data_IF_726504649441
#
_entry.id   IF_726504649441
#
_cell.length_a   1.000
_cell.length_b   1.000
_cell.length_c   1.000
_cell.angle_alpha   90.00
_cell.angle_beta   90.00
_cell.angle_gamma   90.00
#
_symmetry.space_group_name_H-M   'P 1'
#
loop_
_entity.id
_entity.type
_entity.pdbx_description
1 polymer ?
#
# COMPACT_ATOMS: atom_id res chain seq x y z
N UNK A 1 3.64 -18.20 -31.25
CA UNK A 1 3.90 -17.27 -30.13
C UNK A 1 4.77 -17.10 -29.10
N UNK A 2 6.02 -16.83 -28.72
CA UNK A 2 6.85 -17.62 -27.68
C UNK A 2 6.23 -16.85 -26.48
N UNK A 3 5.42 -17.41 -25.28
CA UNK A 3 5.30 -16.44 -23.98
C UNK A 3 6.42 -15.96 -23.08
N UNK A 4 7.60 -15.02 -23.05
CA UNK A 4 8.68 -15.13 -22.43
C UNK A 4 8.05 -14.74 -21.20
N UNK A 5 8.36 -15.72 -19.84
CA UNK A 5 8.31 -15.26 -18.53
C UNK A 5 9.33 -15.08 -17.54
N UNK A 6 8.97 -14.95 -16.46
CA UNK A 6 10.29 -13.99 -15.62
C UNK A 6 9.75 -14.69 -14.14
N UNK A 7 10.77 -14.75 -13.64
CA UNK A 7 10.92 -15.24 -12.06
C UNK A 7 11.48 -14.58 -11.00
N UNK A 8 11.16 -15.10 -9.94
CA UNK A 8 12.48 -14.09 -9.13
C UNK A 8 12.72 -14.99 -7.95
N UNK A 9 14.38 -15.12 -8.08
CA UNK A 9 15.24 -15.71 -7.51
C UNK A 9 16.70 -15.30 -6.93
N UNK A 10 16.60 -16.14 -5.60
CA UNK A 10 17.70 -14.89 -4.86
C UNK A 10 17.35 -13.63 -4.67
N UNK A 11 15.73 -12.73 -5.00
CA UNK A 11 15.41 -11.38 -4.62
C UNK A 11 15.62 -10.73 -5.80
N UNK A 12 16.20 -11.55 -7.16
CA UNK A 12 16.11 -10.53 -8.46
C UNK A 12 15.26 -11.38 -9.51
N UNK A 13 15.08 -10.57 -10.88
CA UNK A 13 13.94 -11.22 -11.67
C UNK A 13 15.51 -11.31 -12.71
N UNK A 14 14.70 -13.08 -12.99
CA UNK A 14 15.54 -13.55 -13.30
C UNK A 14 14.54 -14.21 -15.09
N UNK A 15 14.66 -14.02 -16.18
CA UNK A 15 14.19 -13.69 -17.49
C UNK A 15 14.80 -12.83 -18.37
N UNK A 16 13.96 -13.28 -19.52
CA UNK A 16 12.91 -13.64 -19.83
C UNK A 16 13.33 -15.18 -20.20
N UNK A 17 12.49 -16.21 -20.14
CA UNK A 17 12.56 -17.75 -20.41
C UNK A 17 11.07 -17.96 -20.71
N UNK A 18 11.38 -19.35 -21.79
CA UNK A 18 10.48 -19.70 -22.46
C UNK A 18 9.76 -20.41 -21.60
N UNK A 19 8.18 -20.80 -22.08
CA UNK A 19 7.15 -21.47 -21.13
C UNK A 19 7.44 -22.97 -20.61
N UNK A 20 8.42 -23.43 -22.00
CA UNK A 20 9.14 -24.57 -22.06
C UNK A 20 10.30 -24.72 -20.95
N UNK A 21 11.02 -23.65 -20.89
CA UNK A 21 12.12 -23.91 -19.83
C UNK A 21 12.05 -23.51 -18.62
N UNK A 22 10.90 -22.37 -18.70
CA UNK A 22 9.76 -22.45 -17.26
C UNK A 22 9.11 -23.40 -16.49
N UNK A 23 8.32 -24.32 -17.27
CA UNK A 23 7.78 -25.24 -17.01
C UNK A 23 9.06 -26.18 -16.49
N UNK A 24 10.10 -26.36 -16.86
CA UNK A 24 11.63 -27.15 -16.36
C UNK A 24 11.68 -26.42 -15.14
N UNK A 25 11.83 -25.34 -14.43
CA UNK A 25 12.35 -24.77 -13.40
C UNK A 25 11.42 -24.92 -12.52
N UNK A 26 9.64 -25.27 -12.61
CA UNK A 26 8.93 -25.58 -12.05
C UNK A 26 9.22 -26.98 -11.76
N UNK A 27 9.43 -28.19 -12.91
CA UNK A 27 9.36 -29.83 -12.13
C UNK A 27 10.55 -29.73 -11.34
N UNK A 28 11.56 -29.19 -12.15
CA UNK A 28 13.20 -29.12 -11.46
C UNK A 28 13.26 -28.41 -9.54
N UNK A 29 11.71 -28.15 -9.13
CA UNK A 29 11.80 -27.14 -8.04
C UNK A 29 12.89 -26.36 -7.76
N UNK A 30 13.27 -25.46 -8.77
CA UNK A 30 13.93 -24.17 -9.07
C UNK A 30 12.66 -23.17 -8.37
N UNK A 31 11.84 -23.41 -9.21
CA UNK A 31 10.75 -22.29 -8.90
C UNK A 31 9.38 -23.13 -7.91
N UNK A 32 9.21 -22.57 -6.73
CA UNK A 32 8.51 -23.15 -5.88
C UNK A 32 7.11 -22.36 -6.13
N UNK A 33 6.29 -22.62 -5.11
CA UNK A 33 4.85 -22.44 -5.41
C UNK A 33 4.64 -20.97 -4.87
N UNK A 34 5.64 -20.56 -3.56
CA UNK A 34 5.60 -18.97 -2.91
C UNK A 34 6.39 -18.18 -4.03
N UNK A 35 7.12 -18.49 -5.18
CA UNK A 35 8.22 -17.71 -6.15
C UNK A 35 7.35 -16.70 -6.93
N UNK A 36 7.44 -15.58 -6.77
CA UNK A 36 6.72 -14.85 -8.19
C UNK A 36 7.40 -14.82 -8.99
N UNK A 37 6.35 -15.25 -10.20
CA UNK A 37 6.41 -15.00 -11.47
C UNK A 37 5.97 -14.19 -12.28
N UNK A 38 5.86 -13.77 -13.17
CA UNK A 38 5.34 -12.73 -14.49
C UNK A 38 5.48 -13.25 -15.64
N UNK A 39 4.42 -12.69 -16.69
CA UNK A 39 4.56 -12.82 -18.35
C UNK A 39 3.89 -11.63 -18.70
N UNK A 40 4.25 -11.32 -20.09
CA UNK A 40 3.83 -10.17 -20.69
C UNK A 40 1.81 -10.55 -21.02
N UNK A 41 1.43 -9.45 -19.85
CA UNK A 41 -0.48 -9.45 -20.14
C UNK A 41 -0.81 -9.59 -18.46
N UNK A 42 -0.04 -9.93 -17.39
CA UNK A 42 -0.24 -9.89 -16.43
C UNK A 42 0.08 -8.15 -16.16
N UNK A 43 -1.23 -7.71 -14.91
CA UNK A 43 -1.17 -6.59 -14.06
C UNK A 43 -0.15 -6.48 -13.68
N UNK A 44 0.29 -7.11 -12.77
CA UNK A 44 1.50 -7.12 -11.44
C UNK A 44 2.28 -8.99 -11.91
N UNK A 45 2.97 -9.12 -10.60
CA UNK A 45 3.90 -10.15 -10.77
C UNK A 45 2.65 -11.02 -9.40
N UNK A 46 2.73 -12.22 -9.68
CA UNK A 46 2.22 -13.12 -9.09
C UNK A 46 2.97 -14.62 -8.19
N UNK A 47 2.01 -15.24 -7.55
CA UNK A 47 2.33 -15.98 -6.89
C UNK A 47 2.56 -17.46 -7.75
N UNK A 48 3.38 -18.72 -7.90
CA UNK A 48 3.00 -19.64 -8.92
C UNK A 48 2.09 -20.21 -8.00
N UNK A 49 1.34 -20.41 -7.04
CA UNK A 49 0.02 -20.75 -6.11
C UNK A 49 -0.91 -19.80 -6.95
N UNK A 50 -1.03 -18.87 -7.25
CA UNK A 50 -2.49 -18.12 -7.82
C UNK A 50 -1.90 -18.03 -8.95
N UNK A 51 -1.44 -18.64 -9.66
CA UNK A 51 -1.67 -18.70 -11.00
C UNK A 51 -2.22 -20.18 -11.59
N UNK A 52 -3.57 -20.33 -11.84
CA UNK A 52 -4.60 -21.78 -12.23
C UNK A 52 -3.90 -22.22 -13.30
N UNK A 53 -3.05 -21.95 -14.00
CA UNK A 53 -2.57 -22.71 -15.37
C UNK A 53 -1.19 -23.64 -14.47
N UNK A 54 -0.58 -23.65 -13.70
CA UNK A 54 0.37 -24.14 -13.03
C UNK A 54 -0.41 -24.75 -11.51
N UNK A 55 -1.42 -24.63 -11.24
CA UNK A 55 -1.35 -25.36 -9.62
C UNK A 55 -1.74 -26.86 -9.93
N UNK A 56 -2.20 -27.51 -11.31
CA UNK A 56 -2.07 -28.97 -11.69
C UNK A 56 -0.62 -29.56 -11.69
N UNK A 57 0.60 -28.35 -11.34
CA UNK A 57 1.89 -29.06 -11.69
C UNK A 57 2.72 -28.96 -10.30
N UNK A 58 2.29 -28.22 -9.44
CA UNK A 58 2.27 -28.39 -7.82
C UNK A 58 2.00 -29.51 -6.88
N UNK A 59 0.85 -30.12 -7.37
CA UNK A 59 0.71 -31.09 -6.79
C UNK A 59 1.45 -32.06 -6.32
N UNK A 60 2.00 -32.13 -5.53
CA UNK A 60 2.94 -33.10 -4.74
C UNK A 60 1.85 -33.82 -3.68
N UNK A 61 1.98 -34.62 -3.42
CA UNK A 61 1.16 -35.57 -2.24
C UNK A 61 1.49 -35.21 -0.86
N UNK A 62 0.15 -34.49 0.30
CA UNK A 62 0.46 -34.28 1.41
C UNK A 62 0.62 -35.66 2.31
N UNK A 63 1.96 -35.65 3.24
CA UNK A 63 1.94 -36.77 4.01
C UNK A 63 0.39 -36.88 5.36
N UNK A 64 0.15 -37.88 5.70
CA UNK A 64 -0.69 -38.44 6.18
C UNK A 64 -1.01 -37.67 7.80
N UNK A 65 -2.02 -37.20 8.54
CA UNK A 65 -2.29 -37.00 9.98
C UNK A 65 -2.13 -38.12 10.67
N UNK A 66 -1.81 -37.21 12.12
CA UNK A 66 -2.18 -37.16 13.35
C UNK A 66 -1.74 -36.77 14.41
N UNK A 67 -2.17 -36.15 15.39
CA UNK A 67 -3.49 -36.38 15.93
C UNK A 67 -3.81 -35.16 17.03
N UNK A 68 -5.13 -34.87 17.11
CA UNK A 68 -5.34 -33.52 18.22
C UNK A 68 -5.12 -34.30 19.35
N UNK A 69 -4.00 -33.06 20.17
CA UNK A 69 -4.19 -32.90 21.84
C UNK A 69 -4.12 -32.00 22.09
N UNK A 70 -5.68 -32.01 22.93
CA UNK A 70 -6.15 -31.05 23.72
C UNK A 70 -4.95 -31.12 24.88
N UNK A 71 -4.69 -29.75 25.35
CA UNK A 71 -3.42 -29.30 25.97
C UNK A 71 -4.22 -27.99 26.39
N UNK A 72 -5.81 -27.63 27.35
CA UNK A 72 -5.32 -26.87 28.46
C UNK A 72 -5.07 -25.14 28.06
N UNK A 73 -6.35 -23.98 28.10
CA UNK A 73 -6.28 -23.26 27.72
C UNK A 73 -5.95 -22.15 28.90
N UNK A 74 -5.19 -22.82 30.15
CA UNK A 74 -5.24 -21.72 31.31
C UNK A 74 -3.71 -21.09 31.20
N UNK A 75 -2.99 -20.98 30.19
CA UNK A 75 -1.67 -20.04 30.60
C UNK A 75 -1.51 -19.37 29.12
N UNK A 76 -2.13 -19.02 28.43
CA UNK A 76 -1.44 -18.18 27.22
C UNK A 76 -1.11 -16.83 28.25
N UNK A 77 0.23 -16.44 27.66
CA UNK A 77 0.72 -15.37 27.90
C UNK A 77 -0.21 -14.11 26.25
N UNK A 78 -0.59 -13.35 26.99
CA UNK A 78 -1.08 -12.50 25.71
C UNK A 78 0.54 -11.75 24.88
N UNK A 79 0.33 -12.44 24.15
CA UNK A 79 1.28 -12.37 23.22
C UNK A 79 0.99 -10.94 22.18
N UNK A 80 1.26 -9.73 22.98
CA UNK A 80 1.19 -8.56 22.08
C UNK A 80 1.44 -8.70 20.86
N UNK A 81 1.05 -8.06 19.33
CA UNK A 81 0.99 -8.36 18.08
C UNK A 81 2.26 -7.15 18.06
N UNK A 82 3.37 -7.71 17.94
CA UNK A 82 4.60 -6.66 17.72
C UNK A 82 5.79 -7.29 17.74
N UNK A 83 5.79 -8.73 16.88
CA UNK A 83 7.05 -9.33 16.35
C UNK A 83 6.83 -10.22 14.69
N UNK A 84 5.78 -9.66 14.26
CA UNK A 84 6.79 -9.51 12.72
C UNK A 84 7.75 -8.31 12.40
N UNK A 85 9.04 -8.76 12.37
CA UNK A 85 10.42 -7.46 12.00
C UNK A 85 9.73 -6.84 11.18
N UNK A 86 8.71 -5.70 11.27
CA UNK A 86 8.70 -4.39 10.25
C UNK A 86 10.04 -4.02 10.20
N UNK A 87 11.07 -4.29 8.89
CA UNK A 87 11.90 -3.65 8.34
C UNK A 87 12.00 -2.01 8.63
N UNK A 88 12.37 -2.02 9.73
CA UNK A 88 12.17 -0.89 10.56
C UNK A 88 13.23 0.10 9.53
N UNK A 89 13.83 0.85 8.88
CA UNK A 89 14.63 1.41 8.52
C UNK A 89 15.93 2.03 9.46
N UNK A 90 16.97 1.40 9.38
CA UNK A 90 17.86 1.83 10.32
C UNK A 90 18.75 3.38 9.75
N UNK A 91 17.89 4.44 9.99
CA UNK A 91 18.54 5.48 9.32
C UNK A 91 20.05 5.25 9.44
N UNK A 92 20.56 5.25 10.71
CA UNK A 92 22.03 5.46 11.31
C UNK A 92 22.72 4.31 10.62
N UNK A 93 22.97 3.49 9.41
CA UNK A 93 23.03 2.33 8.74
C UNK A 93 23.51 2.76 7.26
N UNK A 94 22.92 3.77 6.89
CA UNK A 94 22.37 4.37 5.47
C UNK A 94 24.03 4.55 5.39
N UNK A 95 24.79 4.64 4.26
CA UNK A 95 25.74 5.77 3.98
C UNK A 95 25.62 5.84 2.79
N UNK A 96 26.34 7.46 2.73
CA UNK A 96 26.29 8.52 1.29
C UNK A 96 25.79 8.12 0.42
N UNK A 97 26.83 7.04 -0.02
CA UNK A 97 26.60 5.78 -1.38
C UNK A 97 25.92 5.24 -1.50
N UNK A 98 25.20 4.86 -0.71
CA UNK A 98 24.11 3.51 -1.01
C UNK A 98 23.24 4.19 -1.68
N UNK A 99 23.27 2.97 -2.79
CA UNK A 99 21.58 3.86 -4.13
C UNK A 99 20.44 3.05 -2.89
N UNK A 100 19.63 3.57 -2.32
CA UNK A 100 18.96 3.02 -1.57
C UNK A 100 17.36 3.85 -1.60
N UNK A 101 17.80 5.34 -2.26
CA UNK A 101 16.64 6.21 -1.68
C UNK A 101 16.14 6.28 -3.64
N UNK A 102 14.50 5.93 -3.60
CA UNK A 102 13.60 6.54 -4.64
C UNK A 102 13.19 8.03 -4.43
N UNK A 103 12.74 8.62 -5.47
CA UNK A 103 12.30 9.62 -5.38
C UNK A 103 10.94 9.73 -6.53
N UNK A 104 10.13 10.66 -6.65
CA UNK A 104 8.91 10.79 -7.03
C UNK A 104 8.90 12.22 -7.56
N UNK A 105 8.79 12.58 -8.76
CA UNK A 105 9.20 14.44 -9.10
C UNK A 105 7.87 14.25 -10.27
N UNK A 106 7.32 15.73 -9.76
CA UNK A 106 6.59 15.99 -10.99
C UNK A 106 5.34 16.74 -9.86
N UNK A 107 4.80 16.36 -9.23
CA UNK A 107 3.73 16.37 -8.15
C UNK A 107 3.78 18.42 -7.01
N UNK A 108 5.06 18.28 -7.19
CA UNK A 108 5.51 19.32 -7.09
C UNK A 108 5.91 20.30 -8.32
N UNK A 109 5.82 20.43 -9.38
CA UNK A 109 5.68 21.17 -10.41
C UNK A 109 4.69 21.31 -11.11
N UNK A 110 3.43 20.37 -10.84
CA UNK A 110 2.34 20.28 -11.46
C UNK A 110 2.26 19.45 -12.73
N UNK A 111 3.15 18.60 -12.38
CA UNK A 111 3.57 17.86 -13.47
C UNK A 111 2.72 16.24 -13.22
N UNK A 112 3.15 15.00 -14.34
CA UNK A 112 2.62 13.60 -14.22
C UNK A 112 3.94 13.26 -13.23
N UNK A 113 3.39 12.24 -12.12
CA UNK A 113 4.53 12.08 -11.61
C UNK A 113 5.53 10.46 -11.75
N UNK A 114 6.56 11.15 -11.45
CA UNK A 114 7.76 10.02 -12.47
C UNK A 114 8.24 9.35 -11.48
N UNK A 115 8.59 8.52 -11.05
CA UNK A 115 9.93 7.60 -9.76
C UNK A 115 10.94 7.65 -10.96
N UNK A 116 11.68 7.92 -9.97
CA UNK A 116 13.43 7.49 -10.13
C UNK A 116 14.02 7.42 -9.57
N UNK A 117 15.12 6.52 -9.46
CA UNK A 117 16.18 5.94 -8.43
C UNK A 117 17.00 4.38 -9.09
N UNK A 118 17.30 3.99 -7.83
CA UNK A 118 17.63 4.44 -6.46
C UNK A 118 18.86 5.10 -6.86
N UNK A 119 18.84 6.42 -5.71
CA UNK A 119 19.99 7.49 -5.51
C UNK A 119 20.46 7.06 -4.19
N UNK A 120 21.90 7.48 -4.34
CA UNK A 120 22.55 8.12 -3.14
C UNK A 120 22.64 9.35 -2.53
N UNK A 121 22.59 9.39 -1.16
CA UNK A 121 22.65 10.66 -0.52
C UNK A 121 23.53 11.82 -1.03
N UNK A 122 24.83 11.47 -1.55
CA UNK A 122 25.56 12.12 -2.61
C UNK A 122 24.76 12.60 -3.39
N UNK A 123 24.35 11.77 -4.48
CA UNK A 123 23.70 11.88 -5.73
C UNK A 123 22.29 12.86 -5.62
N UNK A 124 21.31 12.96 -4.14
CA UNK A 124 20.59 13.74 -4.22
C UNK A 124 20.77 15.02 -3.43
N UNK A 125 22.27 15.24 -2.98
CA UNK A 125 22.61 16.29 -2.23
C UNK A 125 22.95 17.13 -3.68
N UNK A 126 23.85 16.45 -4.74
CA UNK A 126 24.06 17.09 -5.94
C UNK A 126 23.09 17.58 -6.93
N UNK A 127 21.76 16.99 -6.84
CA UNK A 127 20.54 17.11 -7.33
C UNK A 127 19.59 17.99 -7.02
N UNK A 128 19.46 18.35 -5.58
CA UNK A 128 19.07 19.46 -4.59
C UNK A 128 19.57 20.68 -5.15
N UNK A 129 21.11 20.88 -4.88
CA UNK A 129 21.97 21.63 -5.44
C UNK A 129 21.86 22.03 -6.87
N UNK A 130 21.56 21.38 -8.08
CA UNK A 130 20.62 21.42 -9.19
C UNK A 130 19.52 22.13 -9.36
N UNK A 131 18.74 22.07 -8.18
CA UNK A 131 17.26 22.59 -8.15
C UNK A 131 16.08 21.43 -8.82
N UNK A 132 17.24 20.00 -9.06
CA UNK A 132 16.55 19.04 -9.86
C UNK A 132 15.38 18.03 -8.82
N UNK A 133 15.79 18.80 -7.59
CA UNK A 133 15.00 18.14 -6.60
C UNK A 133 14.54 19.17 -5.64
N UNK A 134 13.52 19.20 -4.38
CA UNK A 134 13.11 20.42 -3.71
C UNK A 134 12.68 19.36 -2.49
N UNK A 135 12.36 19.84 -1.26
CA UNK A 135 11.73 19.71 0.13
C UNK A 135 10.90 19.16 -0.19
N UNK A 136 9.73 19.09 -1.00
CA UNK A 136 8.59 19.23 -1.70
C UNK A 136 8.69 17.74 -2.53
N UNK A 137 10.04 16.95 -2.91
CA UNK A 137 9.94 15.93 -3.54
C UNK A 137 9.87 14.59 -2.59
N UNK A 138 8.67 14.11 -3.30
CA UNK A 138 8.31 12.41 -2.64
C UNK A 138 9.62 11.31 -2.97
N UNK A 139 9.98 11.33 -1.60
CA UNK A 139 11.04 10.28 -1.53
C UNK A 139 10.77 8.76 -0.74
N UNK A 140 11.15 8.19 -1.11
CA UNK A 140 11.30 6.34 -0.29
C UNK A 140 12.40 5.89 -0.43
N UNK A 141 12.61 5.06 0.84
CA UNK A 141 13.46 4.36 1.53
C UNK A 141 13.10 2.82 1.77
N UNK A 142 13.31 1.59 0.93
CA UNK A 142 13.31 0.48 1.55
C UNK A 142 12.81 -0.01 2.85
N UNK A 143 11.76 -0.38 3.59
CA UNK A 143 11.72 -0.38 4.75
C UNK A 143 10.54 0.86 5.58
N UNK A 144 10.46 1.95 4.68
CA UNK A 144 8.91 3.12 4.75
C UNK A 144 7.91 2.56 4.87
N UNK A 145 7.15 2.85 5.48
CA UNK A 145 5.72 2.36 5.41
C UNK A 145 4.97 3.42 3.96
N UNK A 146 5.44 4.14 3.76
CA UNK A 146 5.01 4.92 2.37
C UNK A 146 5.98 6.06 1.83
N UNK A 147 5.60 6.65 1.01
CA UNK A 147 6.24 7.90 -0.03
C UNK A 147 5.96 9.15 1.19
N UNK A 148 7.20 9.81 1.35
CA UNK A 148 7.35 10.70 2.06
C UNK A 148 8.23 11.98 1.86
N UNK A 149 7.56 13.36 2.30
CA UNK A 149 8.15 14.36 1.62
C UNK A 149 9.64 14.57 2.16
N UNK A 150 11.00 14.73 1.07
CA UNK A 150 12.25 14.75 0.97
C UNK A 150 12.92 15.69 2.06
N UNK A 151 11.87 16.64 2.37
CA UNK A 151 12.33 17.43 4.08
C UNK A 151 11.97 16.46 5.19
N UNK A 152 11.09 15.59 5.13
CA UNK A 152 10.32 15.06 6.61
C UNK A 152 11.45 13.90 6.84
N UNK A 153 12.76 13.36 6.05
CA UNK A 153 13.25 12.23 6.42
C UNK A 153 14.33 12.10 7.22
N UNK A 154 14.77 11.49 7.93
CA UNK A 154 16.06 11.75 9.01
C UNK A 154 17.37 12.10 8.17
N UNK A 155 17.42 11.57 6.84
CA UNK A 155 18.64 11.62 5.96
C UNK A 155 18.40 13.43 5.18
N UNK A 156 17.75 13.82 5.44
CA UNK A 156 17.42 15.70 4.74
C UNK A 156 18.56 15.89 5.19
N UNK A 157 18.86 16.24 6.50
CA UNK A 157 20.04 16.88 6.95
C UNK A 157 21.35 16.90 6.40
N UNK A 158 20.97 15.80 5.73
CA UNK A 158 22.53 14.90 5.33
C UNK A 158 22.62 15.64 3.63
N UNK A 159 21.38 15.97 3.47
CA UNK A 159 21.39 16.24 2.04
C UNK A 159 21.45 17.87 1.28
N UNK A 160 21.37 18.83 2.41
CA UNK A 160 21.29 20.22 1.90
C UNK A 160 21.39 20.49 3.77
N UNK A 161 22.09 22.05 4.24
CA UNK A 161 22.17 22.85 5.44
C UNK A 161 21.00 23.74 5.46
N UNK A 162 19.96 23.52 4.31
CA UNK A 162 19.05 24.41 4.12
C UNK A 162 18.17 23.62 5.54
N UNK A 163 16.68 25.29 5.32
CA UNK A 163 15.68 25.43 6.54
C UNK A 163 14.90 23.82 5.76
N UNK A 164 14.54 23.04 6.30
CA UNK A 164 13.08 22.58 5.40
C UNK A 164 11.85 23.12 5.02
N UNK A 165 11.25 23.39 3.92
CA UNK A 165 10.24 23.84 3.93
C UNK A 165 8.84 24.09 4.76
N UNK A 166 8.12 24.46 4.85
CA UNK A 166 6.90 24.88 5.93
C UNK A 166 6.13 23.73 4.41
N UNK A 167 5.86 22.69 4.82
CA UNK A 167 4.81 21.90 4.35
C UNK A 167 3.60 21.67 4.38
N UNK A 168 3.12 22.50 3.84
CA UNK A 168 0.73 22.95 4.39
C UNK A 168 0.88 21.46 4.16
N UNK A 169 -0.59 21.23 4.82
CA UNK A 169 -1.26 19.96 5.10
C UNK A 169 -2.07 19.61 3.52
N UNK A 170 -2.41 20.86 2.81
CA UNK A 170 -2.73 20.82 1.61
C UNK A 170 -1.17 19.63 0.67
N UNK A 171 -0.68 19.67 0.81
CA UNK A 171 0.47 19.46 -0.17
C UNK A 171 0.45 17.77 0.28
N UNK A 172 0.40 17.60 1.88
CA UNK A 172 0.26 16.14 2.32
C UNK A 172 -0.64 15.85 1.80
N UNK A 173 -1.47 16.04 0.95
CA UNK A 173 -2.98 15.65 0.34
C UNK A 173 -2.60 15.31 -1.08
N UNK A 174 -1.95 13.96 -1.39
CA UNK A 174 -2.51 13.75 -2.80
C UNK A 174 -3.64 13.66 -3.12
N UNK A 175 -4.61 13.83 -2.27
CA UNK A 175 -6.14 13.97 -3.44
C UNK A 175 -7.05 15.32 -2.68
N UNK A 176 -6.84 16.07 -3.13
CA UNK A 176 -8.12 17.21 -2.78
C UNK A 176 -9.44 16.05 -1.93
N UNK A 177 -9.57 16.58 -0.55
CA UNK A 177 -10.94 16.75 -0.13
C UNK A 177 -11.97 16.97 -0.23
N UNK A 178 -13.26 16.61 -0.80
CA UNK A 178 -14.43 17.98 -0.63
C UNK A 178 -15.50 17.41 0.71
N UNK A 179 -15.72 18.21 1.02
CA UNK A 179 -17.11 18.15 2.41
C UNK A 179 -18.06 17.21 1.80
N UNK A 180 -18.33 15.90 2.17
CA UNK A 180 -19.41 15.61 2.07
C UNK A 180 -20.02 14.44 3.02
N UNK A 181 -20.74 15.08 3.36
CA UNK A 181 -22.01 15.09 4.55
C UNK A 181 -23.18 13.83 3.91
N UNK A 182 -23.35 12.66 4.09
CA UNK A 182 -23.74 11.88 3.75
C UNK A 182 -24.11 10.70 4.66
N UNK A 183 -25.36 9.85 5.16
CA UNK A 183 -25.03 8.65 6.01
C UNK A 183 -24.64 7.48 4.98
N UNK A 184 -23.62 6.69 5.85
CA UNK A 184 -23.14 5.82 5.51
C UNK A 184 -24.01 4.30 6.68
N UNK A 185 -24.04 2.82 5.98
CA UNK A 185 -24.19 1.83 6.70
C UNK A 185 -23.17 1.25 6.12
N UNK A 186 -21.94 0.54 7.68
CA UNK A 186 -21.20 -0.92 7.34
C UNK A 186 -21.62 -1.41 8.56
N UNK A 187 -20.81 -2.49 8.49
CA UNK A 187 -20.83 -4.12 9.31
C UNK A 187 -19.22 -4.21 9.72
N UNK A 188 -19.38 -5.08 10.54
CA UNK A 188 -18.25 -5.70 11.30
C UNK A 188 -18.02 -7.08 11.22
N UNK A 189 -18.30 -7.39 10.36
CA UNK A 189 -19.10 -8.79 10.29
C UNK A 189 -19.67 -9.72 11.54
N UNK A 190 -20.02 -8.68 12.01
CA UNK A 190 -20.95 -9.31 13.53
C UNK A 190 -21.91 -7.81 13.47
N UNK A 191 -22.09 -7.00 13.67
CA UNK A 191 -23.03 -5.68 13.61
C UNK A 191 -23.27 -4.78 12.90
N UNK A 192 -24.29 -3.77 12.52
CA UNK A 192 -24.92 -2.86 11.28
C UNK A 192 -24.64 -2.03 12.57
N UNK A 193 -23.52 -0.89 12.04
CA UNK A 193 -23.29 0.70 12.00
C UNK A 193 -23.51 1.47 11.26
N UNK A 194 -24.63 3.03 11.73
CA UNK A 194 -24.68 3.98 10.67
C UNK A 194 -23.59 4.75 11.34
N UNK A 195 -23.01 5.43 10.45
CA UNK A 195 -21.99 6.45 10.21
C UNK A 195 -22.11 7.83 9.37
N UNK A 196 -21.85 8.88 9.50
CA UNK A 196 -21.76 10.16 8.94
C UNK A 196 -20.53 10.08 8.05
N UNK A 197 -20.16 10.39 6.81
CA UNK A 197 -19.28 10.71 5.93
C UNK A 197 -19.30 12.16 6.53
N UNK A 198 -18.04 13.02 6.66
CA UNK A 198 -17.62 14.14 6.44
C UNK A 198 -16.71 14.86 5.60
N UNK A 199 -16.23 13.97 5.03
CA UNK A 199 -15.39 14.60 4.03
C UNK A 199 -14.84 13.40 2.88
N UNK A 200 -15.20 13.50 1.74
CA UNK A 200 -14.38 12.29 0.60
C UNK A 200 -13.08 13.21 -0.12
N UNK A 201 -12.76 11.99 -0.65
CA UNK A 201 -11.22 12.33 -2.03
C UNK A 201 -10.93 10.90 -2.65
N UNK A 202 -10.54 10.84 -3.83
CA UNK A 202 -10.56 9.44 -4.48
C UNK A 202 -9.28 8.32 -3.65
N UNK A 203 -8.64 9.16 -2.53
CA UNK A 203 -8.23 7.87 -1.91
C UNK A 203 -8.40 7.53 -0.06
N UNK A 204 -9.57 7.84 -0.19
CA UNK A 204 -10.72 7.95 1.38
C UNK A 204 -11.62 8.73 2.28
N UNK A 205 -12.05 8.48 2.96
CA UNK A 205 -12.93 9.10 3.76
C UNK A 205 -12.75 9.58 4.76
N UNK A 206 -13.10 10.68 6.03
CA UNK A 206 -13.07 10.79 7.02
C UNK A 206 -15.29 10.27 7.82
N UNK A 207 -15.00 9.52 8.53
CA UNK A 207 -16.10 8.68 8.99
C UNK A 207 -16.46 9.43 10.60
N UNK A 208 -17.76 9.70 11.00
CA UNK A 208 -18.12 9.87 12.28
C UNK A 208 -19.02 8.69 12.87
N UNK A 209 -18.89 8.01 14.26
CA UNK A 209 -19.55 7.03 14.51
C UNK A 209 -19.75 6.98 15.78
N UNK A 210 -20.51 6.79 17.10
CA UNK A 210 -20.75 6.97 17.99
C UNK A 210 -20.20 4.97 18.00
N UNK A 211 -19.20 5.51 19.28
CA UNK A 211 -19.52 3.79 20.13
C UNK A 211 -19.00 2.47 19.12
N UNK A 212 -18.80 3.05 17.96
CA UNK A 212 -17.75 1.70 17.46
C UNK A 212 -15.97 1.72 17.63
N UNK A 213 -15.72 0.31 17.45
CA UNK A 213 -14.45 0.11 18.65
C UNK A 213 -13.65 0.35 17.33
N UNK A 214 -13.27 1.33 16.90
CA UNK A 214 -11.98 1.38 15.65
C UNK A 214 -11.02 1.00 15.87
N UNK A 215 -10.58 -0.16 15.66
CA UNK A 215 -8.58 -0.27 15.04
C UNK A 215 -7.79 0.05 14.01
N UNK A 216 -7.17 0.86 14.41
CA UNK A 216 -6.22 1.18 13.28
C UNK A 216 -5.63 0.25 12.50
N UNK A 217 -5.74 -0.51 11.21
CA UNK A 217 -5.43 -1.29 10.44
C UNK A 217 -6.88 -2.37 10.36
N UNK A 218 -7.46 -2.29 10.42
CA UNK A 218 -8.70 -2.80 10.56
C UNK A 218 -9.38 -2.52 9.17
N UNK A 219 -9.99 -3.69 8.13
CA UNK A 219 -11.00 -3.41 7.10
C UNK A 219 -12.20 -3.55 7.39
N UNK A 220 -12.73 -2.33 6.59
CA UNK A 220 -14.18 -2.21 6.81
C UNK A 220 -14.74 -2.02 5.77
N UNK A 221 -15.99 -2.72 4.87
CA UNK A 221 -16.69 -2.45 3.87
C UNK A 221 -18.16 -1.57 4.28
N UNK A 222 -18.26 -0.74 3.37
CA UNK A 222 -19.27 0.25 3.64
C UNK A 222 -20.03 0.86 2.52
N UNK A 223 -21.57 0.55 2.46
CA UNK A 223 -22.46 1.56 1.53
C UNK A 223 -22.73 2.59 2.02
N UNK A 224 -22.29 3.41 0.43
CA UNK A 224 -22.17 5.12 0.90
C UNK A 224 -23.43 5.41 0.29
N UNK A 225 -24.52 6.41 0.89
CA UNK A 225 -25.46 6.15 0.31
C UNK A 225 -25.63 8.08 0.41
N UNK A 226 -25.61 9.00 -0.57
CA UNK A 226 -26.26 10.20 -0.20
C UNK A 226 -27.57 10.80 -0.44
N UNK A 227 -28.00 10.82 0.42
CA UNK A 227 -29.31 11.49 0.71
C UNK A 227 -30.01 12.23 -0.47
N UNK A 228 -29.23 12.79 -1.55
CA UNK A 228 -29.57 13.63 -2.46
C UNK A 228 -28.97 13.11 -3.76
N UNK A 229 -28.50 11.94 -3.67
CA UNK A 229 -27.79 11.24 -5.28
C UNK A 229 -28.28 9.98 -5.43
N UNK A 230 -28.45 9.70 -6.86
CA UNK A 230 -27.88 8.26 -7.41
C UNK A 230 -26.89 7.82 -7.25
N UNK A 231 -25.95 8.78 -6.38
CA UNK A 231 -24.37 7.85 -6.25
C UNK A 231 -24.18 7.45 -5.06
N UNK A 232 -25.25 6.24 -5.41
CA UNK A 232 -24.79 4.85 -4.18
C UNK A 232 -23.54 3.82 -4.33
N UNK A 233 -22.42 3.90 -3.72
CA UNK A 233 -21.34 3.22 -4.06
C UNK A 233 -20.75 2.37 -3.11
N UNK A 234 -20.40 1.21 -2.93
CA UNK A 234 -19.71 0.08 -1.91
C UNK A 234 -18.23 0.76 -1.77
N UNK A 235 -17.81 0.49 -0.94
CA UNK A 235 -16.38 0.61 -0.89
C UNK A 235 -15.80 -0.09 0.40
N UNK A 236 -14.46 -0.55 0.43
CA UNK A 236 -13.79 -1.11 1.39
C UNK A 236 -12.34 -0.29 1.40
N UNK A 237 -12.62 -0.22 2.74
CA UNK A 237 -11.19 0.44 2.96
C UNK A 237 -10.39 0.10 4.44
N UNK A 238 -9.12 0.24 4.93
CA UNK A 238 -8.60 0.25 5.93
C UNK A 238 -8.40 1.36 6.88
N UNK A 239 -8.93 1.42 8.34
CA UNK A 239 -8.81 2.57 9.29
C UNK A 239 -7.27 2.92 9.25
N UNK A 240 -7.11 4.45 8.81
CA UNK A 240 -5.77 5.05 8.93
C UNK A 240 -5.85 5.68 10.44
N UNK A 241 -6.70 6.33 10.96
CA UNK A 241 -6.76 6.86 12.24
C UNK A 241 -8.09 6.59 12.82
N UNK A 242 -7.91 6.54 14.10
CA UNK A 242 -9.30 6.79 14.65
C UNK A 242 -9.29 8.42 15.48
N UNK A 243 -10.31 8.96 15.67
CA UNK A 243 -10.53 10.19 15.76
C UNK A 243 -10.63 10.40 17.50
N UNK A 244 -10.17 11.33 18.33
CA UNK A 244 -10.24 11.21 19.95
C UNK A 244 -11.89 11.75 20.26
N UNK A 245 -11.58 10.65 21.61
CA UNK A 245 -13.24 10.66 22.11
C UNK A 245 -14.00 9.49 21.61
N UNK A 246 -13.42 8.65 20.67
CA UNK A 246 -13.76 7.52 19.50
C UNK A 246 -15.11 8.25 18.82
N UNK A 247 -15.07 9.03 18.46
CA UNK A 247 -16.46 10.13 17.57
C UNK A 247 -16.17 9.74 16.45
N UNK A 248 -15.19 9.27 15.96
CA UNK A 248 -14.98 8.01 14.19
C UNK A 248 -13.68 8.46 14.02
N UNK A 249 -13.66 7.72 12.79
CA UNK A 249 -12.48 7.16 11.95
C UNK A 249 -11.70 7.93 10.82
N UNK A 250 -10.76 8.08 10.04
CA UNK A 250 -10.47 7.64 8.92
C UNK A 250 -10.20 6.67 7.82
N UNK A 251 -10.50 6.50 7.11
CA UNK A 251 -10.28 5.66 6.28
C UNK A 251 -9.25 5.99 4.72
N UNK A 252 -8.56 4.50 4.72
CA UNK A 252 -8.23 4.72 3.07
C UNK A 252 -8.77 3.51 2.36
N UNK A 253 -9.26 3.92 1.52
CA UNK A 253 -9.99 2.93 0.24
C UNK A 253 -8.94 2.48 0.01
N UNK A 254 -9.09 0.75 -0.41
CA UNK A 254 -8.62 -0.10 -1.16
C UNK A 254 -8.34 -0.75 -2.02
N UNK A 255 -9.73 -1.05 -2.50
CA UNK A 255 -9.84 -1.23 -3.96
C UNK A 255 -11.25 -0.79 -4.32
N UNK A 256 -11.34 0.35 -4.77
CA UNK A 256 -12.70 0.91 -5.05
C UNK A 256 -12.63 0.24 -6.19
N UNK A 257 -14.24 -0.16 -6.79
CA UNK A 257 -14.52 -0.17 -8.07
C UNK A 257 -14.56 1.09 -9.05
N UNK A 258 -14.47 0.70 -10.38
CA UNK A 258 -14.19 1.92 -11.40
C UNK A 258 -15.18 3.09 -11.38
N UNK A 259 -16.75 2.26 -11.19
CA UNK A 259 -17.74 3.24 -10.87
C UNK A 259 -18.07 3.91 -9.98
N UNK A 260 -17.41 3.28 -8.67
CA UNK A 260 -17.78 4.09 -7.17
C UNK A 260 -16.50 5.29 -7.52
N UNK A 261 -15.28 4.88 -8.08
CA UNK A 261 -14.20 5.79 -8.25
C UNK A 261 -14.50 6.65 -9.19
N UNK A 262 -15.44 6.61 -10.72
CA UNK A 262 -15.70 7.58 -11.23
C UNK A 262 -17.02 8.33 -10.39
N UNK A 263 -17.55 7.80 -9.43
CA UNK A 263 -18.81 8.23 -9.20
C UNK A 263 -18.32 9.13 -8.08
N UNK A 264 -17.23 9.20 -7.15
CA UNK A 264 -16.70 9.91 -6.42
C UNK A 264 -15.59 10.91 -7.14
N UNK A 265 -15.42 10.76 -8.27
CA UNK A 265 -14.22 12.12 -9.45
C UNK A 265 -15.49 12.88 -9.79
N UNK A 266 -16.77 12.53 -10.34
CA UNK A 266 -17.86 13.36 -11.08
C UNK A 266 -18.17 14.57 -9.23
N UNK A 267 -18.17 13.90 -8.54
CA UNK A 267 -19.01 14.23 -7.06
C UNK A 267 -17.78 15.57 -6.82
N UNK A 268 -16.38 15.07 -6.99
CA UNK A 268 -15.49 16.52 -6.82
C UNK A 268 -15.16 17.59 -8.00
N UNK A 269 -15.67 17.02 -9.07
CA UNK A 269 -14.93 17.69 -10.16
C UNK A 269 -16.86 18.75 -10.80
N UNK A 270 -18.06 18.33 -9.17
CA UNK A 270 -19.39 18.92 -9.89
C UNK A 270 -19.51 20.54 -8.89
N UNK A 271 -18.36 20.44 -8.19
CA UNK A 271 -18.75 22.14 -7.54
C UNK A 271 -17.24 22.27 -7.26
#
# INVERSE_FOLDING_TARGET
>A
MSANWYYVEDNQRVGPVDEEEFKGFIQSGKIKSDTYIWKKGFDNWKKLQEVDEFKSMTSQPAPAASPKVEKDISSIPVMNESSAPKKVVDWNRIKDDDQIVMIKVGYDRGGDEVEYGPFSITQLSRAYEEARINGKTFAFVPGMDNWMFLAELPIFPRITTEVPPTIEEKDRRIHTRKPFVTRLFFHDNSEFYEGIARDISVGGMQILVSQFPARVGEQIKMNVHPDNSEYCFVATGKIVRVLEGNQGFSIRFDQIDNEANQAIRNYLEQN
#
